data_IF_111242861187
#
_entry.id   IF_111242861187
#
_cell.length_a   1.000
_cell.length_b   1.000
_cell.length_c   1.000
_cell.angle_alpha   90.00
_cell.angle_beta   90.00
_cell.angle_gamma   90.00
#
_symmetry.space_group_name_H-M   'P 1'
#
loop_
_entity.id
_entity.type
_entity.pdbx_description
1 polymer ?
#
# COMPACT_ATOMS: atom_id res chain seq x y z
N UNK A 1 24.95 -12.40 -3.47
CA UNK A 1 24.23 -11.51 -4.79
C UNK A 1 22.31 -12.01 -4.10
N UNK A 2 21.90 -10.59 -3.04
CA UNK A 2 20.66 -10.33 -3.14
C UNK A 2 20.04 -10.33 -4.18
N UNK A 3 18.90 -11.07 -4.51
CA UNK A 3 18.18 -11.04 -5.40
C UNK A 3 17.36 -9.56 -5.55
N UNK A 4 17.58 -8.73 -6.49
CA UNK A 4 16.53 -7.68 -6.11
C UNK A 4 14.92 -7.92 -6.76
N UNK A 5 14.36 -8.20 -5.71
CA UNK A 5 12.91 -9.13 -5.95
C UNK A 5 12.07 -8.17 -5.47
N UNK A 6 11.51 -7.62 -7.02
CA UNK A 6 10.09 -6.79 -7.27
C UNK A 6 9.30 -7.34 -6.28
N UNK A 7 8.22 -6.80 -5.41
CA UNK A 7 7.43 -7.31 -4.85
C UNK A 7 6.39 -7.58 -5.33
N UNK A 8 5.31 -8.57 -4.87
CA UNK A 8 4.12 -9.19 -5.52
C UNK A 8 3.34 -8.77 -5.12
N UNK A 9 1.98 -8.57 -5.90
CA UNK A 9 0.91 -8.43 -5.34
C UNK A 9 0.32 -9.77 -4.17
N UNK A 10 -0.09 -9.53 -2.86
CA UNK A 10 -0.40 -11.13 -2.64
C UNK A 10 -1.85 -11.42 -3.06
N UNK A 11 -2.32 -10.52 -3.64
CA UNK A 11 -4.28 -11.02 -3.65
C UNK A 11 -4.14 -11.84 -5.76
N UNK A 12 -3.10 -11.22 -6.59
CA UNK A 12 -3.12 -12.05 -7.75
C UNK A 12 -1.81 -12.64 -7.98
N UNK A 13 -0.44 -11.95 -7.26
CA UNK A 13 1.07 -12.33 -7.73
C UNK A 13 1.60 -11.56 -8.78
N UNK A 14 0.95 -10.95 -9.42
CA UNK A 14 1.63 -9.78 -10.54
C UNK A 14 2.35 -9.24 -9.47
N UNK A 15 3.74 -8.34 -9.99
CA UNK A 15 4.84 -7.36 -9.77
C UNK A 15 3.92 -6.12 -9.50
N UNK A 16 4.47 -5.43 -8.50
CA UNK A 16 4.00 -4.00 -8.40
C UNK A 16 5.02 -2.89 -9.19
N UNK A 17 4.10 -2.14 -9.83
CA UNK A 17 4.74 -1.11 -10.63
C UNK A 17 4.68 0.61 -9.57
N UNK A 18 6.05 0.77 -9.60
CA UNK A 18 6.22 2.22 -8.90
C UNK A 18 5.58 3.57 -9.61
N UNK A 19 5.06 3.80 -8.71
CA UNK A 19 3.89 4.94 -8.99
C UNK A 19 4.21 6.57 -8.30
N UNK A 20 4.29 7.77 -8.57
CA UNK A 20 4.96 9.24 -7.72
C UNK A 20 3.45 9.72 -7.46
N UNK A 21 3.55 9.45 -5.91
CA UNK A 21 2.68 10.55 -5.23
C UNK A 21 2.50 12.21 -4.88
N UNK A 22 1.72 12.95 -5.44
CA UNK A 22 1.70 14.29 -4.90
C UNK A 22 2.64 14.58 -4.05
N UNK A 23 3.29 15.92 -4.60
CA UNK A 23 4.07 16.29 -3.57
C UNK A 23 3.78 16.73 -2.29
N UNK A 24 2.61 17.35 -2.44
CA UNK A 24 1.83 17.81 -1.02
C UNK A 24 1.14 16.65 -0.32
N UNK A 25 1.44 15.53 -0.64
CA UNK A 25 0.33 14.61 0.09
C UNK A 25 0.68 13.97 1.66
N UNK A 26 2.12 14.37 1.98
CA UNK A 26 2.51 14.27 3.74
C UNK A 26 2.94 12.64 3.50
N UNK A 27 3.46 12.20 2.64
CA UNK A 27 4.16 10.75 2.84
C UNK A 27 5.07 10.65 2.60
N UNK A 28 5.85 9.99 3.60
CA UNK A 28 7.29 9.34 3.64
C UNK A 28 7.80 8.60 2.33
N UNK A 29 8.47 9.71 1.20
CA UNK A 29 9.04 9.07 -0.05
C UNK A 29 8.72 9.55 -1.05
N UNK A 30 9.52 9.39 -2.05
CA UNK A 30 9.81 9.69 -3.30
C UNK A 30 8.62 9.29 -4.86
N UNK A 31 7.92 7.41 -4.07
CA UNK A 31 7.45 6.74 -5.26
C UNK A 31 7.06 5.71 -4.06
N UNK A 32 5.54 5.13 -4.62
CA UNK A 32 5.29 4.00 -4.10
C UNK A 32 5.14 2.91 -4.62
N UNK A 33 4.88 1.62 -4.83
CA UNK A 33 4.74 0.46 -5.17
C UNK A 33 2.90 0.04 -5.78
N UNK A 34 2.17 -0.46 -6.30
CA UNK A 34 0.47 -0.61 -6.25
C UNK A 34 0.57 -1.47 -7.35
N UNK A 35 -0.76 -2.35 -7.24
CA UNK A 35 -0.85 -3.47 -8.29
C UNK A 35 -1.78 -3.08 -9.51
N UNK A 36 -1.25 -2.47 -10.74
CA UNK A 36 -1.96 -2.37 -11.41
C UNK A 36 -2.44 -3.11 -12.23
N UNK A 37 -2.63 -4.62 -12.19
CA UNK A 37 -3.48 -5.93 -12.84
C UNK A 37 -5.06 -5.42 -12.92
N UNK A 38 -6.03 -4.96 -14.02
CA UNK A 38 -6.99 -4.66 -13.02
C UNK A 38 -8.35 -6.24 -13.20
N UNK A 39 -7.39 -7.45 -13.41
CA UNK A 39 -8.16 -8.23 -13.22
C UNK A 39 -7.83 -9.19 -11.53
N UNK A 40 -7.02 -8.08 -10.99
CA UNK A 40 -6.93 -8.33 -9.62
C UNK A 40 -7.77 -8.68 -8.55
N UNK A 41 -8.08 -9.61 -7.63
CA UNK A 41 -9.50 -10.01 -7.09
C UNK A 41 -9.84 -8.55 -6.23
N UNK A 42 -9.03 -8.18 -5.29
CA UNK A 42 -8.94 -7.24 -4.24
C UNK A 42 -9.60 -5.68 -5.23
N UNK A 43 -8.89 -5.68 -6.31
CA UNK A 43 -9.92 -4.80 -6.97
C UNK A 43 -10.78 -4.59 -7.77
N UNK A 44 -11.18 -5.66 -8.24
CA UNK A 44 -12.27 -6.11 -9.02
C UNK A 44 -13.40 -6.34 -7.81
N UNK A 45 -13.59 -6.69 -6.89
CA UNK A 45 -14.53 -6.83 -5.97
C UNK A 45 -14.62 -5.54 -5.20
N UNK A 46 -13.61 -4.44 -4.96
CA UNK A 46 -13.61 -3.29 -4.33
C UNK A 46 -14.65 -2.70 -5.08
N UNK A 47 -15.24 -2.50 -6.72
CA UNK A 47 -15.82 -1.50 -7.23
C UNK A 47 -17.22 -2.17 -6.73
N UNK A 48 -17.54 -2.94 -6.57
CA UNK A 48 -19.17 -3.38 -6.24
C UNK A 48 -19.08 -3.24 -4.76
N UNK A 49 -18.09 -3.70 -3.83
CA UNK A 49 -18.33 -3.39 -2.53
C UNK A 49 -18.82 -1.90 -1.91
N UNK A 50 -17.84 -1.16 -3.00
CA UNK A 50 -17.76 0.51 -2.38
C UNK A 50 -19.39 0.76 -2.97
N UNK A 51 -20.06 0.29 -4.21
CA UNK A 51 -20.87 0.56 -5.23
C UNK A 51 -22.21 -0.04 -3.88
N UNK A 52 -22.04 -1.12 -3.30
CA UNK A 52 -23.36 -1.80 -2.48
C UNK A 52 -22.85 -0.84 -1.24
N UNK A 53 -22.06 -0.83 -0.40
CA UNK A 53 -22.23 -0.27 0.91
C UNK A 53 -22.01 1.69 1.00
N UNK A 54 -21.73 2.47 -0.46
CA UNK A 54 -21.09 3.60 0.01
C UNK A 54 -22.28 4.31 -1.23
N UNK A 55 -22.60 3.56 -2.77
CA UNK A 55 -23.16 4.41 -3.55
C UNK A 55 -22.13 4.96 -4.39
N UNK A 56 -21.07 4.37 -4.43
CA UNK A 56 -19.98 5.63 -4.96
C UNK A 56 -19.33 4.12 -6.07
N UNK A 57 -18.68 4.75 -7.05
CA UNK A 57 -17.77 4.16 -8.10
C UNK A 57 -16.56 4.40 -7.89
N UNK A 58 -16.13 3.77 -6.77
CA UNK A 58 -14.94 3.54 -6.81
C UNK A 58 -14.29 1.70 -6.42
N UNK A 59 -12.96 1.97 -6.07
CA UNK A 59 -12.42 0.78 -5.91
C UNK A 59 -10.97 0.63 -5.33
N UNK A 60 -10.62 -0.38 -4.60
CA UNK A 60 -9.17 -0.21 -3.78
C UNK A 60 -7.73 -1.03 -5.06
N UNK A 61 -6.80 -0.21 -5.07
CA UNK A 61 -5.67 -1.49 -5.86
C UNK A 61 -4.94 -1.51 -4.60
N UNK A 62 -4.10 -2.48 -3.86
CA UNK A 62 -3.43 -2.86 -3.18
C UNK A 62 -1.78 -1.77 -3.40
N UNK A 63 -1.19 -1.04 -2.29
CA UNK A 63 -0.18 -0.32 -2.64
C UNK A 63 1.00 -0.77 -1.46
N UNK A 64 1.92 -0.88 -1.53
CA UNK A 64 3.25 -1.22 -0.52
C UNK A 64 4.21 0.04 -0.53
N UNK A 65 4.06 0.90 0.21
CA UNK A 65 5.50 1.49 0.98
C UNK A 65 6.84 0.78 0.87
N UNK A 66 7.85 1.09 -0.06
CA UNK A 66 8.94 0.46 0.48
C UNK A 66 10.02 0.90 1.44
N UNK A 67 9.72 2.46 1.68
CA UNK A 67 10.14 2.92 2.82
C UNK A 67 10.22 2.51 4.12
N UNK A 68 8.82 2.48 3.92
CA UNK A 68 8.30 1.68 5.85
C UNK A 68 7.90 0.27 6.01
N UNK A 69 7.87 -0.64 4.61
CA UNK A 69 7.86 -1.73 4.46
C UNK A 69 6.11 -2.01 4.79
N UNK A 70 5.33 -0.91 4.79
CA UNK A 70 3.74 -1.30 5.09
C UNK A 70 3.17 -1.25 4.12
N UNK A 71 2.04 -2.08 3.71
CA UNK A 71 0.84 -2.35 3.06
C UNK A 71 -0.24 -1.48 3.42
N UNK A 72 -1.36 -0.80 2.31
CA UNK A 72 -2.38 -0.38 2.47
C UNK A 72 -3.30 -0.56 1.79
N UNK A 73 -4.55 -0.49 1.14
CA UNK A 73 -5.22 0.06 0.06
C UNK A 73 -4.73 1.38 -0.55
N UNK A 74 -5.31 1.55 -1.55
CA UNK A 74 -5.50 2.68 -2.23
C UNK A 74 -6.63 3.41 -3.43
N UNK A 75 -7.68 3.86 -2.77
CA UNK A 75 -8.84 4.17 -3.15
C UNK A 75 -8.34 4.56 -4.81
N UNK A 76 -9.35 4.20 -5.59
CA UNK A 76 -8.82 5.04 -7.00
C UNK A 76 -10.98 5.12 -7.61
N UNK A 77 -10.61 5.97 -8.62
CA UNK A 77 -12.12 6.52 -8.75
C UNK A 77 -12.07 6.02 -10.01
N UNK A 78 -11.20 5.21 -11.16
CA UNK A 78 -11.51 4.73 -12.52
C UNK A 78 -10.36 3.20 -12.18
N UNK A 79 -10.49 2.56 -13.87
CA UNK A 79 -9.28 0.96 -14.09
C UNK A 79 -7.90 2.45 -14.40
N UNK A 80 -8.19 4.04 -14.76
CA UNK A 80 -7.02 4.41 -15.07
C UNK A 80 -6.33 5.20 -14.17
N UNK A 81 -6.73 5.56 -13.02
CA UNK A 81 -6.59 6.64 -12.07
C UNK A 81 -5.18 6.03 -11.04
N UNK A 82 -4.27 6.79 -11.18
CA UNK A 82 -2.47 6.76 -11.05
C UNK A 82 -1.75 6.26 -11.84
N UNK A 83 -2.22 5.36 -13.53
CA UNK A 83 -1.76 5.18 -13.60
C UNK A 83 -0.69 6.16 -14.62
N UNK A 84 -1.86 7.65 -14.73
CA UNK A 84 -0.38 8.82 -14.90
C UNK A 84 0.48 9.55 -14.40
N UNK A 85 0.84 8.30 -13.65
CA UNK A 85 1.95 8.73 -12.59
C UNK A 85 2.91 7.80 -12.33
N UNK A 86 2.12 6.80 -13.07
CA UNK A 86 3.27 5.60 -13.19
C UNK A 86 4.80 5.75 -13.61
N UNK A 87 5.72 5.41 -13.01
CA UNK A 87 7.21 5.41 -13.46
C UNK A 87 7.81 3.99 -14.18
N UNK A 88 8.41 4.30 -15.02
CA UNK A 88 8.93 3.43 -16.28
C UNK A 88 10.07 2.51 -15.52
N UNK A 89 10.02 1.51 -15.19
CA UNK A 89 11.35 1.07 -14.37
C UNK A 89 10.87 -0.35 -13.17
N UNK A 90 11.59 -1.39 -13.21
CA UNK A 90 11.42 -2.29 -11.78
C UNK A 90 12.16 -1.68 -10.90
N UNK A 91 11.72 -1.18 -9.85
CA UNK A 91 12.23 -1.07 -8.57
C UNK A 91 13.00 -1.80 -7.86
N UNK A 92 13.72 -2.30 -7.58
CA UNK A 92 14.02 -3.11 -6.30
C UNK A 92 14.04 -2.87 -4.85
N UNK A 93 13.01 -3.22 -4.07
CA UNK A 93 13.33 -2.89 -2.22
C UNK A 93 14.02 -3.44 -1.81
N UNK A 94 14.49 -3.21 -1.30
CA UNK A 94 16.05 -3.98 -0.28
C UNK A 94 14.77 -3.71 0.66
N UNK A 95 14.67 -4.85 1.59
CA UNK A 95 14.46 -5.13 3.08
C UNK A 95 14.80 -4.12 4.08
N UNK A 96 14.14 -2.87 4.32
CA UNK A 96 14.60 -2.44 5.41
C UNK A 96 13.94 -3.17 6.83
N UNK A 97 14.37 -3.98 7.77
CA UNK A 97 13.42 -4.52 8.89
C UNK A 97 13.21 -2.92 9.85
N UNK A 98 12.36 -2.74 10.02
CA UNK A 98 12.08 -2.25 11.12
C UNK A 98 11.07 -2.44 12.31
N UNK A 99 11.48 -3.51 13.32
CA UNK A 99 10.29 -3.65 14.42
C UNK A 99 11.35 -2.77 15.45
N UNK A 100 10.51 -1.74 15.23
CA UNK A 100 10.54 -0.55 15.71
C UNK A 100 9.71 -1.35 17.46
N UNK A 101 10.34 -1.98 18.53
CA UNK A 101 10.20 -2.12 19.96
C UNK A 101 9.73 -1.15 20.64
N UNK A 102 7.98 -1.05 20.76
CA UNK A 102 7.97 -0.12 21.69
C UNK A 102 7.94 -0.49 23.38
N UNK A 103 8.96 -0.08 24.27
CA UNK A 103 8.72 -0.41 25.45
C UNK A 103 8.07 0.57 26.15
N UNK A 104 7.01 0.04 27.14
CA UNK A 104 6.30 0.57 27.97
C UNK A 104 4.96 0.19 28.04
N UNK A 105 4.38 0.55 29.90
CA UNK A 105 5.24 1.44 30.84
C UNK A 105 4.44 0.08 32.01
N UNK A 106 5.36 -0.04 33.17
CA UNK A 106 4.63 -0.37 34.48
C UNK A 106 3.39 0.39 35.13
N UNK A 107 2.27 -0.14 34.95
CA UNK A 107 1.28 0.85 36.00
C UNK A 107 1.07 0.32 37.29
N UNK A 108 1.85 1.43 37.51
CA UNK A 108 1.62 1.71 39.20
C UNK A 108 0.21 1.64 39.82
N UNK A 109 -0.79 1.08 40.18
CA UNK A 109 -1.85 1.64 40.95
C UNK A 109 -2.08 1.04 42.33
N UNK A 110 -1.18 2.21 43.24
CA UNK A 110 -2.15 1.95 44.99
C UNK A 110 -3.36 2.29 45.11
N UNK A 111 -4.02 1.12 45.76
CA UNK A 111 -5.26 1.31 46.52
C UNK A 111 -4.77 1.26 47.70
N UNK A 112 -5.11 2.47 48.47
CA UNK A 112 -6.20 2.72 49.58
C UNK A 112 -7.04 3.73 49.43
N UNK A 113 -8.23 3.61 50.30
CA UNK A 113 -8.05 3.74 51.51
C UNK A 113 -8.92 2.42 52.27
#
# INVERSE_FOLDING_TARGET
MVPKTSPSCPHCGEPLAPFKLPDDGGWDGTFQLACFNDECPYFARGWAWMEEHYGVRSSYRYRFNPVSGQASPIPVWSRNALRDRMIEGDVAVDKVGGSDVIPGQDGEKGSHP
#
